data_IF_377442326040
#
_entry.id   IF_377442326040
#
_cell.length_a   1.000
_cell.length_b   1.000
_cell.length_c   1.000
_cell.angle_alpha   90.00
_cell.angle_beta   90.00
_cell.angle_gamma   90.00
#
_symmetry.space_group_name_H-M   'P 1'
#
loop_
_entity.id
_entity.type
_entity.pdbx_description
1 polymer ?
#
# COMPACT_ATOMS: atom_id res chain seq x y z
N UNK A 1 -6.39 17.58 9.44
CA UNK A 1 -5.54 17.13 8.30
C UNK A 1 -5.51 15.52 8.25
N UNK A 2 -6.09 15.23 7.95
CA UNK A 2 -5.77 13.35 7.65
C UNK A 2 -4.28 12.98 7.58
N UNK A 3 -3.77 12.36 8.20
CA UNK A 3 -2.04 11.97 8.76
C UNK A 3 -1.87 10.67 8.47
N UNK A 4 -3.10 9.83 8.13
CA UNK A 4 -2.51 8.02 8.35
C UNK A 4 -2.39 7.91 6.89
N UNK A 5 -1.26 6.90 6.90
CA UNK A 5 -0.98 6.52 5.87
C UNK A 5 -1.75 4.62 5.87
N UNK A 6 -1.40 4.34 4.70
CA UNK A 6 -1.61 2.85 4.32
C UNK A 6 -0.59 2.00 3.15
N UNK A 7 -0.51 0.99 3.45
CA UNK A 7 0.59 0.30 3.27
C UNK A 7 0.65 -0.79 2.23
N UNK A 8 0.37 -1.32 1.48
CA UNK A 8 -0.04 -2.63 0.62
C UNK A 8 1.18 -3.24 0.24
N UNK A 9 1.22 -4.65 0.34
CA UNK A 9 2.17 -5.35 -0.16
C UNK A 9 2.35 -6.45 -0.85
N UNK A 10 3.17 -7.23 -2.28
CA UNK A 10 2.38 -8.12 -2.65
C UNK A 10 3.98 -9.13 -2.27
N UNK A 11 4.05 -10.50 -3.16
CA UNK A 11 5.46 -11.39 -2.35
C UNK A 11 6.52 -10.66 -2.18
N UNK A 12 7.28 -11.00 -1.15
CA UNK A 12 8.37 -10.81 -1.18
C UNK A 12 9.52 -9.69 -0.74
N UNK A 13 9.01 -8.49 0.14
CA UNK A 13 9.31 -7.37 0.21
C UNK A 13 9.34 -6.28 1.23
N UNK A 14 9.16 -7.59 2.47
CA UNK A 14 9.32 -7.17 3.90
C UNK A 14 10.60 -5.98 3.91
N UNK A 15 11.42 -5.45 3.20
CA UNK A 15 12.63 -4.62 3.60
C UNK A 15 11.94 -2.89 3.05
N UNK A 16 11.38 -3.51 1.56
CA UNK A 16 10.55 -2.32 1.17
C UNK A 16 9.64 -1.45 2.06
N UNK A 17 8.63 -2.68 2.61
CA UNK A 17 7.68 -2.30 3.59
C UNK A 17 8.29 -1.40 5.04
N UNK A 18 9.11 -1.93 5.28
CA UNK A 18 9.90 -1.61 6.99
C UNK A 18 10.47 0.25 6.16
N UNK A 19 10.79 0.36 4.85
CA UNK A 19 11.80 1.97 4.36
C UNK A 19 10.67 2.22 4.41
N UNK A 20 9.61 2.07 3.70
CA UNK A 20 7.90 2.65 3.95
C UNK A 20 7.21 3.05 5.30
N UNK A 21 7.51 2.37 6.43
CA UNK A 21 7.06 2.56 7.35
C UNK A 21 8.16 3.72 8.06
N UNK A 22 9.61 3.15 8.01
CA UNK A 22 10.44 4.42 8.73
C UNK A 22 10.17 5.36 8.19
N UNK A 23 10.04 6.34 6.70
CA UNK A 23 9.82 7.04 6.10
C UNK A 23 8.88 8.10 6.72
N UNK A 24 7.51 7.27 6.64
CA UNK A 24 6.21 7.60 7.04
C UNK A 24 5.99 8.50 8.50
N UNK A 25 6.84 7.57 9.28
CA UNK A 25 7.23 7.49 10.66
C UNK A 25 7.82 8.99 11.03
N UNK A 26 8.83 8.85 10.16
CA UNK A 26 9.90 9.94 10.45
C UNK A 26 8.96 11.54 9.81
N UNK A 27 8.51 11.60 8.82
CA UNK A 27 7.43 12.54 8.12
C UNK A 27 5.93 12.70 9.31
N UNK A 28 6.08 11.98 9.97
CA UNK A 28 4.55 12.62 10.98
C UNK A 28 3.66 11.92 10.62
N UNK A 29 3.86 10.81 10.25
CA UNK A 29 2.64 10.20 9.71
C UNK A 29 2.02 9.77 11.60
N UNK A 30 0.75 9.72 11.61
CA UNK A 30 -0.04 9.76 13.23
C UNK A 30 -0.19 8.25 13.20
N UNK A 31 -0.44 7.79 12.22
CA UNK A 31 -0.89 6.01 12.37
C UNK A 31 -0.41 5.74 10.69
N UNK A 32 0.29 4.34 11.07
CA UNK A 32 0.26 3.59 9.07
C UNK A 32 -0.29 2.24 9.51
N UNK A 33 -1.12 2.12 8.57
CA UNK A 33 -1.88 0.57 8.21
C UNK A 33 -1.04 -0.22 7.51
N UNK A 34 -1.34 -1.57 7.57
CA UNK A 34 -0.83 -2.26 6.53
C UNK A 34 -2.15 -3.11 6.14
N UNK A 35 -2.13 -3.33 4.85
CA UNK A 35 -3.57 -3.73 4.22
C UNK A 35 -2.94 -5.38 3.78
N UNK A 36 -3.80 -5.98 4.77
CA UNK A 36 -3.39 -7.67 4.67
C UNK A 36 -4.12 -7.88 3.65
N UNK A 37 -3.27 -8.96 3.01
CA UNK A 37 -3.60 -9.37 1.40
C UNK A 37 -3.54 -9.01 0.58
N UNK A 38 -3.44 -7.77 0.63
CA UNK A 38 -3.56 -6.34 -0.56
C UNK A 38 -4.60 -5.79 -0.34
N UNK A 39 -4.77 -5.53 -1.78
CA UNK A 39 -6.67 -4.85 -1.63
C UNK A 39 -7.64 -5.49 -1.85
N UNK A 40 -7.60 -6.64 -2.00
CA UNK A 40 -8.87 -8.05 -1.25
C UNK A 40 -8.98 -7.83 0.17
N UNK A 41 -7.73 -7.70 0.96
CA UNK A 41 -8.22 -7.59 2.39
C UNK A 41 -8.62 -6.16 2.95
N UNK A 42 -8.09 -4.93 2.00
CA UNK A 42 -8.67 -3.95 1.92
C UNK A 42 -9.75 -3.54 2.12
N UNK A 43 -10.61 -4.22 1.27
CA UNK A 43 -11.84 -4.42 0.41
C UNK A 43 -12.53 -4.94 1.55
N UNK A 44 -12.25 -5.98 2.43
CA UNK A 44 -12.77 -6.57 3.65
C UNK A 44 -12.34 -6.21 4.87
N UNK A 45 -11.98 -4.71 4.83
CA UNK A 45 -10.96 -4.30 6.24
C UNK A 45 -10.15 -4.84 6.75
N UNK A 46 -9.24 -5.67 6.40
CA UNK A 46 -8.69 -6.86 7.12
C UNK A 46 -7.66 -6.06 7.16
N UNK A 47 -7.19 -4.58 8.22
CA UNK A 47 -5.99 -3.95 8.49
C UNK A 47 -5.19 -4.17 9.44
N UNK A 48 -3.95 -4.04 9.56
CA UNK A 48 -2.93 -3.97 10.44
C UNK A 48 -2.44 -2.88 11.10
N UNK A 49 -2.42 -2.79 12.31
CA UNK A 49 -2.03 -1.28 12.66
C UNK A 49 -0.71 -1.29 12.72
N UNK A 50 0.43 -0.95 11.92
CA UNK A 50 1.63 -1.61 12.01
C UNK A 50 2.92 -0.62 13.31
N UNK A 51 1.85 0.37 13.43
CA UNK A 51 2.64 1.37 14.65
C UNK A 51 2.95 0.69 16.05
N UNK A 52 1.77 -0.44 16.47
CA UNK A 52 1.41 -1.44 17.45
C UNK A 52 2.51 -2.67 16.66
N UNK A 53 2.59 -2.86 16.02
CA UNK A 53 3.84 -4.00 15.42
C UNK A 53 4.87 -3.66 15.27
N UNK A 54 5.34 -2.27 14.86
CA UNK A 54 6.76 -2.26 14.52
C UNK A 54 7.27 -0.78 15.41
N UNK A 55 6.88 -1.32 16.52
CA UNK A 55 6.77 -0.10 17.84
C UNK A 55 8.35 0.11 17.90
N UNK A 56 9.49 -0.86 17.55
CA UNK A 56 11.00 -0.33 18.24
C UNK A 56 11.42 -0.62 16.88
N UNK A 57 12.88 -0.57 17.04
CA UNK A 57 13.82 -0.96 15.77
C UNK A 57 14.37 -2.22 15.92
N UNK A 58 14.17 -2.93 17.06
CA UNK A 58 14.41 -4.48 17.05
C UNK A 58 13.24 -5.25 16.06
N UNK A 59 12.09 -5.04 16.17
CA UNK A 59 10.63 -5.27 15.43
C UNK A 59 10.82 -5.32 14.07
N UNK A 60 11.00 -3.78 13.66
CA UNK A 60 11.52 -3.37 11.95
C UNK A 60 13.04 -4.37 11.65
N UNK A 61 13.81 -4.38 12.73
CA UNK A 61 15.21 -5.19 12.20
C UNK A 61 14.51 -6.56 11.83
N UNK A 62 13.81 -7.38 12.89
CA UNK A 62 13.25 -8.44 12.25
C UNK A 62 12.52 -8.63 11.15
N UNK A 63 11.61 -7.49 11.20
CA UNK A 63 10.88 -7.89 9.51
C UNK A 63 11.12 -7.80 8.53
N UNK A 64 12.63 -7.05 8.16
CA UNK A 64 13.39 -7.49 7.01
C UNK A 64 14.47 -8.63 7.11
N UNK A 65 14.33 -9.53 7.92
CA UNK A 65 14.71 -10.66 8.23
C UNK A 65 13.65 -11.68 7.91
N UNK A 66 12.57 -11.32 7.90
CA UNK A 66 11.45 -12.27 7.81
C UNK A 66 10.91 -13.32 6.22
N UNK A 67 11.08 -14.16 6.26
CA UNK A 67 11.17 -14.22 5.03
C UNK A 67 9.55 -14.14 4.68
N UNK A 68 9.33 -14.24 3.07
CA UNK A 68 8.41 -14.51 2.58
C UNK A 68 7.53 -13.09 2.85
N UNK A 69 6.27 -12.73 2.63
CA UNK A 69 5.42 -11.14 2.62
C UNK A 69 4.74 -11.39 4.06
N UNK A 70 5.00 -10.53 4.95
CA UNK A 70 4.11 -10.10 6.07
C UNK A 70 2.80 -9.66 6.26
N UNK A 71 2.74 -8.95 5.31
CA UNK A 71 1.57 -8.50 5.06
C UNK A 71 0.30 -9.57 4.34
N UNK A 72 1.03 -10.48 3.58
CA UNK A 72 0.32 -11.83 2.65
C UNK A 72 0.49 -11.09 1.23
N UNK A 73 -0.18 -11.78 0.47
CA UNK A 73 -0.11 -11.30 -0.72
C UNK A 73 -1.47 -11.47 -1.66
N UNK A 74 -2.44 -11.07 -2.40
CA UNK A 74 -3.74 -11.24 -3.01
C UNK A 74 -3.22 -11.39 -5.06
N UNK A 75 -4.30 -12.09 -5.58
CA UNK A 75 -3.90 -12.30 -6.92
C UNK A 75 -5.36 -11.34 -7.31
N UNK A 76 -6.17 -10.33 -6.76
CA UNK A 76 -7.11 -10.13 -6.99
C UNK A 76 -6.67 -8.52 -8.25
N UNK A 77 -7.55 -8.05 -8.96
CA UNK A 77 -7.50 -7.48 -10.06
C UNK A 77 -8.71 -6.56 -10.07
N UNK A 78 -8.38 -4.97 -9.75
CA UNK A 78 -9.31 -3.75 -9.81
C UNK A 78 -9.75 -4.14 -11.26
N UNK A 79 -11.14 -4.15 -11.14
CA UNK A 79 -11.71 -3.75 -12.60
C UNK A 79 -11.54 -2.51 -12.81
N UNK A 80 -11.96 -2.29 -14.48
CA UNK A 80 -11.44 -0.73 -14.98
C UNK A 80 -12.76 0.27 -14.60
N UNK A 81 -12.23 1.24 -14.15
CA UNK A 81 -13.80 1.85 -13.33
C UNK A 81 -14.79 2.18 -14.18
N UNK A 82 -14.80 2.17 -15.20
CA UNK A 82 -15.98 2.52 -16.29
C UNK A 82 -16.37 0.96 -16.36
N UNK A 83 -16.15 -0.60 -16.32
CA UNK A 83 -16.52 -1.59 -16.38
C UNK A 83 -17.73 -1.34 -14.41
N UNK A 84 -16.72 -1.61 -13.57
CA UNK A 84 -17.60 -1.71 -12.29
C UNK A 84 -16.74 -0.37 -11.53
N UNK A 85 -17.51 1.04 -11.16
CA UNK A 85 -16.76 1.03 -10.46
C UNK A 85 -17.22 1.12 -8.80
N UNK A 86 -17.51 0.26 -7.85
CA UNK A 86 -18.30 -0.17 -6.90
C UNK A 86 -17.14 -0.64 -5.94
N UNK A 87 -15.94 -1.43 -6.21
CA UNK A 87 -14.69 -0.85 -5.43
C UNK A 87 -13.67 -0.02 -4.95
N UNK A 88 -14.01 0.64 -6.24
CA UNK A 88 -13.42 2.27 -5.84
C UNK A 88 -14.13 3.14 -5.09
N UNK A 89 -15.85 3.30 -4.95
CA UNK A 89 -16.77 3.60 -4.18
C UNK A 89 -15.69 2.87 -2.51
N UNK A 90 -15.86 1.39 -2.10
CA UNK A 90 -15.79 1.14 -1.61
C UNK A 90 -14.53 1.75 -0.68
N UNK A 91 -13.51 1.45 -1.10
CA UNK A 91 -11.86 1.73 -1.02
C UNK A 91 -11.83 3.47 -0.49
N UNK A 92 -12.49 4.17 -1.07
CA UNK A 92 -12.85 5.96 -0.54
C UNK A 92 -13.34 5.76 0.46
N UNK A 93 -14.30 5.16 1.09
CA UNK A 93 -15.19 5.12 1.98
C UNK A 93 -14.34 4.74 3.85
N UNK A 94 -13.76 4.00 2.82
CA UNK A 94 -12.43 2.85 3.90
C UNK A 94 -11.09 4.14 4.15
N UNK A 95 -10.84 4.84 3.17
CA UNK A 95 -9.79 5.76 3.15
C UNK A 95 -10.29 6.90 3.84
N UNK A 96 -12.09 7.87 4.10
CA UNK A 96 -12.17 8.37 4.57
C UNK A 96 -12.75 7.90 6.11
N UNK A 97 -12.80 6.41 6.16
CA UNK A 97 -13.20 6.52 7.62
C UNK A 97 -12.02 5.92 8.65
N UNK A 98 -10.63 5.98 7.83
CA UNK A 98 -9.64 5.72 8.56
C UNK A 98 -8.63 6.97 8.00
N UNK A 99 -9.31 7.54 7.96
CA UNK A 99 -8.42 9.36 7.68
C UNK A 99 -7.23 9.34 7.20
N UNK A 100 -7.10 8.20 5.92
CA UNK A 100 -6.64 8.10 4.95
C UNK A 100 -5.59 9.31 3.79
N UNK A 101 -4.45 9.90 4.04
CA UNK A 101 -3.74 10.42 3.25
C UNK A 101 -3.04 10.02 2.12
N UNK A 102 -2.35 8.74 2.29
CA UNK A 102 -1.50 8.40 1.18
C UNK A 102 -1.91 6.72 1.33
N UNK A 103 -1.55 6.38 0.12
CA UNK A 103 -1.54 4.81 -0.12
C UNK A 103 -0.25 4.74 -0.52
N UNK A 104 0.12 3.66 0.02
CA UNK A 104 1.83 3.18 -0.87
C UNK A 104 1.44 1.77 -1.22
N UNK A 105 1.42 1.35 -2.31
CA UNK A 105 1.26 -0.16 -2.96
C UNK A 105 2.92 -0.85 -3.46
N UNK A 106 3.48 -1.92 -3.00
CA UNK A 106 4.62 -1.98 -2.88
C UNK A 106 4.52 -3.76 -3.94
N UNK A 107 5.04 -3.63 -5.01
CA UNK A 107 4.61 -4.91 -5.64
C UNK A 107 4.84 -4.73 -7.18
N UNK A 108 4.58 -5.75 -7.84
CA UNK A 108 5.30 -5.93 -9.60
C UNK A 108 3.95 -5.50 -9.73
N UNK A 109 3.85 -5.68 -11.08
CA UNK A 109 3.06 -4.95 -12.47
C UNK A 109 1.82 -5.09 -11.88
N UNK A 110 1.06 -5.52 -11.52
CA UNK A 110 -0.28 -5.44 -11.05
C UNK A 110 -1.06 -4.95 -10.23
N UNK A 111 0.26 -4.46 -9.01
CA UNK A 111 0.37 -3.76 -8.28
C UNK A 111 0.11 -2.01 -8.56
N UNK A 112 1.09 -1.59 -9.39
CA UNK A 112 1.90 -0.71 -10.56
C UNK A 112 0.15 -0.34 -11.20
N UNK A 113 -0.58 -1.14 -11.73
CA UNK A 113 -1.40 -1.24 -12.87
C UNK A 113 -2.94 -0.89 -11.27
N UNK A 114 -3.04 -1.60 -10.34
CA UNK A 114 -3.62 -1.26 -9.41
C UNK A 114 -3.70 0.18 -8.80
N UNK A 115 -2.51 0.76 -8.45
CA UNK A 115 -2.11 2.07 -7.82
C UNK A 115 -2.62 3.19 -9.14
N UNK A 116 -2.51 2.66 -10.20
CA UNK A 116 -2.78 3.85 -11.79
C UNK A 116 -4.22 3.80 -12.00
N UNK A 117 -5.00 2.59 -12.03
CA UNK A 117 -6.21 3.04 -11.84
C UNK A 117 -7.28 3.47 -10.64
N UNK A 118 -6.56 3.37 -9.35
CA UNK A 118 -7.13 4.01 -7.90
C UNK A 118 -6.87 5.61 -8.59
N UNK A 119 -5.77 6.09 -8.62
CA UNK A 119 -4.80 7.49 -9.03
C UNK A 119 -5.89 7.84 -10.35
N UNK A 120 -6.22 7.60 -11.04
CA UNK A 120 -6.66 7.90 -12.74
C UNK A 120 -8.47 8.32 -11.99
N UNK A 121 -9.34 7.08 -11.19
CA UNK A 121 -10.09 7.25 -10.87
C UNK A 121 -10.33 8.84 -9.47
N UNK A 122 -9.51 8.50 -8.73
CA UNK A 122 -9.35 9.74 -8.07
C UNK A 122 -9.58 10.92 -8.64
N UNK A 123 -8.35 11.19 -9.85
CA UNK A 123 -8.55 11.88 -10.18
C UNK A 123 -9.73 12.65 -10.87
N UNK A 124 -10.62 12.02 -11.61
CA UNK A 124 -11.66 11.99 -12.44
C UNK A 124 -12.66 12.59 -11.44
N UNK A 125 -12.79 11.98 -10.03
CA UNK A 125 -13.94 12.42 -9.28
C UNK A 125 -13.62 13.11 -8.21
N UNK A 126 -12.59 13.80 -8.26
CA UNK A 126 -11.59 15.15 -7.36
C UNK A 126 -11.44 14.64 -5.48
N UNK A 127 -10.96 13.37 -5.78
CA UNK A 127 -10.97 13.06 -4.16
C UNK A 127 -9.42 13.36 -4.00
N UNK A 128 -9.08 13.52 -3.08
CA UNK A 128 -7.88 14.07 -2.32
C UNK A 128 -7.14 12.81 -1.68
N UNK A 129 -6.11 12.55 -2.33
CA UNK A 129 -5.49 11.24 -1.89
C UNK A 129 -4.27 10.75 -2.32
N UNK A 130 -2.74 10.60 -2.02
CA UNK A 130 -1.72 10.71 -2.36
C UNK A 130 -1.56 8.93 -3.24
N UNK A 131 -1.52 8.28 -4.19
CA UNK A 131 -1.03 6.87 -4.61
C UNK A 131 0.10 6.62 -4.94
N UNK A 132 0.73 6.29 -4.45
CA UNK A 132 2.60 5.71 -4.67
C UNK A 132 2.96 3.98 -4.85
N UNK A 133 3.43 3.90 -6.50
CA UNK A 133 3.49 3.07 -6.08
C UNK A 133 5.09 2.23 -6.01
N UNK A 134 5.15 1.27 -5.07
CA UNK A 134 6.68 0.87 -4.83
C UNK A 134 6.92 -0.27 -5.72
N UNK A 135 7.82 0.12 -6.95
CA UNK A 135 7.98 -1.23 -7.98
C UNK A 135 8.79 -2.29 -7.52
N UNK A 136 8.96 -3.54 -7.75
CA UNK A 136 9.42 -4.55 -7.22
C UNK A 136 9.40 -5.30 -8.78
N UNK A 137 10.61 -5.98 -9.15
CA UNK A 137 10.91 -7.03 -9.92
C UNK A 137 11.83 -7.49 -9.62
N UNK A 138 12.44 -9.14 -9.88
CA UNK A 138 13.55 -9.95 -9.71
C UNK A 138 14.66 -9.53 -10.62
N UNK A 139 13.73 -8.88 -11.66
CA UNK A 139 15.09 -8.40 -12.93
C UNK A 139 15.83 -7.47 -12.89
N UNK A 140 15.46 -6.40 -11.89
CA UNK A 140 15.50 -5.21 -11.97
C UNK A 140 15.50 -4.40 -13.57
N UNK A 141 14.73 -4.77 -14.15
CA UNK A 141 14.53 -4.53 -15.41
C UNK A 141 13.34 -3.10 -15.58
N UNK A 142 12.95 -2.23 -14.58
CA UNK A 142 12.37 -1.16 -14.77
C UNK A 142 13.16 -0.06 -15.29
N UNK A 143 12.79 0.68 -16.21
CA UNK A 143 13.42 1.87 -16.71
C UNK A 143 13.17 3.16 -16.05
N UNK A 144 14.32 3.99 -15.60
CA UNK A 144 14.25 4.58 -14.93
C UNK A 144 14.59 5.14 -13.51
N UNK A 145 14.59 3.49 -13.32
CA UNK A 145 15.32 2.97 -11.26
C UNK A 145 16.50 2.33 -11.60
N UNK A 146 17.46 2.55 -10.47
CA UNK A 146 18.63 1.58 -10.57
C UNK A 146 18.25 0.63 -9.77
N UNK A 147 17.32 0.41 -8.85
CA UNK A 147 17.06 -0.53 -7.74
C UNK A 147 15.78 -0.60 -7.75
N UNK A 148 14.98 -2.00 -8.09
CA UNK A 148 13.67 -2.38 -7.57
C UNK A 148 13.31 -3.33 -7.22
#
# INVERSE_FOLDING_TARGET
MAKNIIIGQSAVINSSLAGVYKAARSLGADKVYGMKYGIEGLLKEELLELNVLLDDRMSIELLKRTPSSYLGSCRYKLPEPEADSTPYVKLFTLFDKYDICAVFYIGGNDSMDTCNKISKYMQKVGYECRVMGVPKTIDNDLFGTDHC
#
